data_IF_921999293622
#
_entry.id   IF_921999293622
#
_cell.length_a   1.000
_cell.length_b   1.000
_cell.length_c   1.000
_cell.angle_alpha   90.00
_cell.angle_beta   90.00
_cell.angle_gamma   90.00
#
_symmetry.space_group_name_H-M   'P 1'
#
loop_
_entity.id
_entity.type
_entity.pdbx_description
1 polymer ?
#
# COMPACT_ATOMS: atom_id res chain seq x y z
N UNK A 1 35.89 -11.98 -10.85
CA UNK A 1 35.20 -13.00 -11.45
C UNK A 1 35.44 -14.01 -11.12
N UNK A 2 36.08 -14.94 -10.70
CA UNK A 2 36.23 -15.94 -10.45
C UNK A 2 35.48 -17.16 -9.07
N UNK A 3 35.22 -15.92 -7.86
CA UNK A 3 34.19 -16.69 -7.07
C UNK A 3 32.84 -16.18 -7.65
N UNK A 4 32.38 -15.62 -8.58
CA UNK A 4 30.94 -15.31 -9.32
C UNK A 4 30.89 -16.69 -10.05
N UNK A 5 31.95 -17.37 -10.43
CA UNK A 5 31.39 -18.54 -11.47
C UNK A 5 31.47 -19.38 -10.36
N UNK A 6 31.96 -19.68 -9.12
CA UNK A 6 31.92 -20.58 -7.79
C UNK A 6 30.65 -20.63 -7.20
N UNK A 7 30.04 -18.99 -7.18
CA UNK A 7 28.38 -18.87 -6.85
C UNK A 7 27.01 -19.43 -7.50
N UNK A 8 27.58 -19.16 -9.12
CA UNK A 8 27.06 -19.38 -10.12
C UNK A 8 26.70 -21.27 -9.91
N UNK A 9 27.58 -21.92 -9.89
CA UNK A 9 27.84 -23.35 -9.78
C UNK A 9 27.51 -23.83 -8.53
N UNK A 10 27.55 -23.35 -7.27
CA UNK A 10 26.70 -23.59 -6.04
C UNK A 10 25.13 -23.80 -6.18
N UNK A 11 24.63 -23.03 -6.56
CA UNK A 11 22.93 -22.72 -7.19
C UNK A 11 23.10 -23.76 -8.22
N UNK A 12 23.50 -24.19 -9.02
CA UNK A 12 22.71 -25.01 -10.00
C UNK A 12 22.73 -26.25 -9.77
N UNK A 13 24.07 -27.16 -8.41
CA UNK A 13 23.80 -27.99 -8.01
C UNK A 13 22.37 -28.45 -7.12
N UNK A 14 22.03 -26.77 -6.64
CA UNK A 14 20.59 -27.34 -5.77
C UNK A 14 19.36 -27.90 -6.68
N UNK A 15 19.36 -27.35 -7.63
CA UNK A 15 18.53 -28.23 -8.58
C UNK A 15 18.04 -29.05 -9.25
N UNK A 16 19.01 -29.90 -8.99
CA UNK A 16 19.32 -31.42 -9.47
C UNK A 16 18.42 -32.76 -8.39
N UNK A 17 18.15 -31.85 -7.04
CA UNK A 17 18.01 -32.76 -5.91
C UNK A 17 16.90 -32.46 -5.98
N UNK A 18 15.41 -31.91 -6.51
CA UNK A 18 14.18 -32.22 -6.40
C UNK A 18 13.66 -33.51 -6.57
N UNK A 19 13.28 -34.36 -5.40
CA UNK A 19 12.45 -34.60 -5.09
C UNK A 19 10.92 -34.60 -5.37
N UNK A 20 10.07 -35.03 -6.28
CA UNK A 20 9.01 -34.73 -6.57
C UNK A 20 7.97 -35.19 -5.04
N UNK A 21 7.67 -33.83 -4.71
CA UNK A 21 7.31 -33.79 -3.56
C UNK A 21 5.78 -33.44 -3.69
N UNK A 22 5.17 -34.16 -2.56
CA UNK A 22 3.56 -34.80 -3.44
C UNK A 22 2.77 -33.58 -3.14
N UNK A 23 1.84 -33.39 -4.13
CA UNK A 23 1.15 -32.32 -4.51
C UNK A 23 0.00 -32.03 -3.91
N UNK A 24 0.26 -31.12 -2.87
CA UNK A 24 -0.96 -30.95 -1.41
C UNK A 24 -2.44 -29.80 -2.62
N UNK A 25 -3.65 -30.39 -2.05
CA UNK A 25 -4.66 -29.95 -2.59
C UNK A 25 -4.59 -29.95 -4.24
N UNK A 26 -4.31 -30.94 -4.68
CA UNK A 26 -4.60 -31.14 -6.08
C UNK A 26 -5.68 -30.45 -7.06
N UNK A 27 -6.75 -30.35 -6.79
CA UNK A 27 -8.12 -29.98 -7.28
C UNK A 27 -8.46 -28.59 -6.22
N UNK A 28 -7.84 -28.03 -5.22
CA UNK A 28 -8.31 -27.04 -4.80
C UNK A 28 -8.58 -26.00 -5.93
N UNK A 29 -7.47 -25.77 -7.04
CA UNK A 29 -7.59 -24.58 -8.27
C UNK A 29 -8.56 -24.44 -9.46
N UNK A 30 -9.34 -25.57 -8.69
CA UNK A 30 -10.77 -26.30 -9.59
C UNK A 30 -11.73 -25.56 -9.66
N UNK A 31 -11.79 -25.41 -8.01
CA UNK A 31 -13.33 -24.10 -7.88
C UNK A 31 -13.41 -22.83 -7.79
N UNK A 32 -14.70 -22.19 -8.53
CA UNK A 32 -14.96 -21.19 -8.75
C UNK A 32 -14.63 -20.10 -7.83
N UNK A 33 -15.12 -20.06 -6.77
CA UNK A 33 -14.61 -19.54 -5.78
C UNK A 33 -13.69 -19.95 -4.38
N UNK A 34 -13.07 -18.77 -4.23
CA UNK A 34 -12.08 -19.15 -2.76
C UNK A 34 -12.46 -17.34 -2.12
N UNK A 35 -12.81 -18.28 -0.57
CA UNK A 35 -12.16 -16.98 0.57
C UNK A 35 -11.08 -16.86 1.20
N UNK A 36 -10.78 -16.43 1.97
CA UNK A 36 -9.84 -16.38 3.53
C UNK A 36 -10.05 -14.96 3.74
N UNK A 37 -9.12 -14.92 4.87
CA UNK A 37 -8.62 -13.47 5.48
C UNK A 37 -7.29 -13.18 5.62
N UNK A 38 -6.58 -11.78 5.61
CA UNK A 38 -5.49 -11.62 5.84
C UNK A 38 -5.54 -10.97 6.92
N UNK A 39 -3.75 -10.80 7.21
CA UNK A 39 -3.00 -9.41 7.84
C UNK A 39 -1.91 -9.15 7.28
N UNK A 40 -1.42 -8.17 7.26
CA UNK A 40 -0.29 -7.22 6.64
C UNK A 40 0.55 -6.29 7.60
N UNK A 41 1.29 -5.62 7.12
CA UNK A 41 2.01 -4.55 7.38
C UNK A 41 2.12 -3.91 6.46
N UNK A 42 1.98 -2.40 6.62
CA UNK A 42 2.15 -1.91 5.51
C UNK A 42 2.59 0.17 5.68
N UNK A 43 3.38 0.80 4.67
CA UNK A 43 3.74 1.90 5.48
C UNK A 43 2.80 2.86 4.39
N UNK A 44 2.14 3.62 5.02
CA UNK A 44 1.35 4.75 4.41
C UNK A 44 1.81 6.09 4.28
N UNK A 45 2.19 6.42 3.28
CA UNK A 45 2.98 7.83 2.81
C UNK A 45 1.94 8.90 2.38
N UNK A 46 1.91 10.02 2.15
CA UNK A 46 1.08 11.53 1.44
C UNK A 46 1.99 11.75 1.20
N UNK A 47 2.14 11.73 -0.28
CA UNK A 47 3.30 12.24 -1.11
C UNK A 47 3.02 13.95 -1.51
N UNK A 48 3.38 15.14 -1.38
CA UNK A 48 3.18 16.16 -1.35
C UNK A 48 3.90 16.79 -3.23
N UNK A 49 2.96 17.85 -3.38
CA UNK A 49 3.79 18.60 -4.55
C UNK A 49 3.77 20.22 -3.98
N UNK A 50 5.27 20.61 -3.22
CA UNK A 50 5.15 21.55 -2.74
C UNK A 50 5.19 22.71 -3.66
N UNK A 51 4.84 23.95 -3.97
CA UNK A 51 4.35 24.58 -4.57
C UNK A 51 5.36 26.03 -4.38
N UNK A 52 6.17 26.08 -3.25
CA UNK A 52 7.60 27.27 -2.81
C UNK A 52 6.75 28.73 -2.83
N UNK A 53 5.13 28.58 -2.20
CA UNK A 53 4.54 29.88 -1.58
C UNK A 53 5.33 30.00 -0.29
N UNK A 54 5.43 31.64 -0.76
CA UNK A 54 6.04 32.70 0.52
C UNK A 54 4.69 33.54 1.00
N UNK A 55 4.59 33.13 2.21
CA UNK A 55 4.26 34.06 3.34
C UNK A 55 4.11 35.64 3.18
N UNK A 56 3.09 36.07 2.51
CA UNK A 56 3.33 37.63 2.63
C UNK A 56 3.57 38.57 3.79
N UNK A 57 3.08 38.00 4.60
CA UNK A 57 2.99 38.91 5.94
C UNK A 57 4.21 37.98 7.03
N UNK A 58 5.20 36.95 6.63
CA UNK A 58 6.11 36.90 7.69
C UNK A 58 7.53 36.24 6.64
N UNK A 59 7.32 36.13 5.40
CA UNK A 59 8.25 35.91 4.39
C UNK A 59 8.82 34.50 4.52
N UNK A 60 7.85 33.74 5.39
CA UNK A 60 8.36 32.46 5.79
C UNK A 60 7.90 31.24 4.53
N UNK A 61 8.60 30.58 4.12
CA UNK A 61 8.86 30.12 3.07
C UNK A 61 8.37 28.14 3.66
N UNK A 62 7.33 27.49 3.57
CA UNK A 62 7.28 26.13 4.13
C UNK A 62 7.41 24.85 2.83
N UNK A 63 7.73 23.72 3.12
CA UNK A 63 7.91 22.98 2.47
C UNK A 63 7.09 21.61 3.59
N UNK A 64 5.94 20.44 2.96
CA UNK A 64 5.84 19.61 3.41
C UNK A 64 6.52 18.47 3.35
N UNK A 65 6.84 17.20 3.93
CA UNK A 65 7.31 16.46 4.13
C UNK A 65 7.36 15.23 4.95
N UNK A 66 7.39 13.66 4.34
CA UNK A 66 7.17 12.35 5.16
C UNK A 66 8.45 12.34 5.86
N UNK A 67 8.79 12.26 7.08
CA UNK A 67 9.93 12.50 7.54
C UNK A 67 10.46 10.97 7.92
N UNK A 68 9.10 9.81 8.14
CA UNK A 68 9.66 8.71 8.72
C UNK A 68 8.72 7.92 7.90
N UNK A 69 9.15 6.38 8.49
CA UNK A 69 8.26 5.31 7.71
C UNK A 69 7.18 5.40 8.46
N UNK A 70 5.92 5.32 8.01
CA UNK A 70 4.55 5.31 8.79
C UNK A 70 4.01 4.04 9.02
N UNK A 71 5.07 3.08 9.84
CA UNK A 71 4.19 1.66 9.79
C UNK A 71 2.51 1.60 10.07
N UNK A 72 2.34 0.79 9.53
CA UNK A 72 0.56 0.25 10.29
C UNK A 72 0.32 -0.89 10.01
N UNK A 73 -1.09 -1.56 10.77
CA UNK A 73 -1.18 -2.78 9.89
C UNK A 73 -2.34 -3.18 9.28
N UNK A 74 -3.24 -3.77 8.33
CA UNK A 74 -3.71 -3.89 8.02
C UNK A 74 -4.48 -5.63 8.10
N UNK A 75 -6.03 -5.18 8.18
CA UNK A 75 -6.73 -6.52 8.46
C UNK A 75 -7.71 -6.64 7.61
N UNK A 76 -8.51 -8.25 6.64
CA UNK A 76 -9.24 -8.15 5.93
C UNK A 76 -9.73 -9.40 5.58
N UNK A 77 -10.72 -9.33 4.49
CA UNK A 77 -11.00 -10.66 3.97
C UNK A 77 -11.21 -10.72 2.31
N UNK A 78 -10.69 -11.34 1.95
CA UNK A 78 -10.35 -12.24 0.52
C UNK A 78 -11.70 -12.77 -0.12
N UNK A 79 -11.94 -12.45 -1.15
CA UNK A 79 -12.81 -13.14 -2.35
C UNK A 79 -11.85 -13.50 -3.76
N UNK A 80 -12.04 -14.37 -4.25
CA UNK A 80 -11.52 -14.12 -5.53
C UNK A 80 -12.50 -15.29 -6.41
N UNK A 81 -12.61 -14.55 -7.25
CA UNK A 81 -13.57 -15.70 -8.33
C UNK A 81 -12.49 -15.87 -9.22
N UNK A 82 -12.56 -16.91 -10.03
CA UNK A 82 -11.75 -17.45 -10.88
C UNK A 82 -12.59 -17.72 -12.18
N UNK A 83 -12.42 -16.60 -13.31
CA UNK A 83 -12.85 -16.29 -14.53
C UNK A 83 -11.72 -17.91 -15.15
N UNK A 84 -10.88 -18.07 -14.88
CA UNK A 84 -10.14 -18.79 -16.16
C UNK A 84 -9.44 -19.52 -15.09
N UNK A 85 -8.38 -20.27 -16.01
CA UNK A 85 -7.23 -21.29 -15.38
C UNK A 85 -6.18 -20.04 -14.74
N UNK A 86 -5.94 -18.82 -15.70
CA UNK A 86 -4.74 -18.29 -15.37
C UNK A 86 -5.44 -16.93 -14.72
N UNK A 87 -6.58 -16.43 -14.85
CA UNK A 87 -7.20 -15.18 -14.46
C UNK A 87 -8.35 -15.30 -13.52
N UNK A 88 -8.33 -14.41 -12.02
CA UNK A 88 -9.26 -14.39 -11.49
C UNK A 88 -9.30 -12.82 -11.43
N UNK A 89 -10.74 -12.72 -10.87
CA UNK A 89 -11.36 -11.83 -10.25
C UNK A 89 -11.17 -11.44 -8.70
N UNK A 90 -10.71 -10.41 -7.92
CA UNK A 90 -9.87 -10.77 -6.16
C UNK A 90 -10.57 -9.81 -5.96
N UNK A 91 -11.24 -9.28 -4.69
CA UNK A 91 -12.07 -8.40 -3.76
C UNK A 91 -11.30 -8.72 -2.63
N UNK A 92 -10.98 -7.69 -2.24
CA UNK A 92 -10.07 -7.61 -0.95
C UNK A 92 -10.42 -6.83 0.08
N UNK A 93 -12.03 -6.18 0.69
CA UNK A 93 -12.29 -5.17 1.74
C UNK A 93 -11.28 -5.41 2.93
N UNK A 94 -10.79 -4.35 3.10
CA UNK A 94 -9.73 -4.11 4.26
C UNK A 94 -9.77 -3.02 5.09
N UNK A 95 -9.26 -3.18 6.20
CA UNK A 95 -8.85 -1.35 6.96
C UNK A 95 -7.65 -1.56 7.69
N UNK A 96 -6.91 -0.70 7.15
CA UNK A 96 -5.74 -0.19 7.56
C UNK A 96 -5.68 0.59 8.53
N UNK A 97 -4.52 0.37 9.40
CA UNK A 97 -4.77 1.21 10.73
C UNK A 97 -3.12 1.55 11.23
N UNK A 98 -2.93 2.84 11.24
CA UNK A 98 -1.37 3.55 11.64
C UNK A 98 -1.30 4.59 11.93
N UNK A 99 -0.32 5.56 11.63
CA UNK A 99 -0.26 6.95 11.86
C UNK A 99 0.34 7.26 11.04
N UNK A 100 0.44 8.85 10.70
CA UNK A 100 1.19 9.63 9.42
C UNK A 100 1.82 10.48 10.50
N UNK A 101 3.06 10.79 10.26
CA UNK A 101 4.31 11.69 10.53
C UNK A 101 4.35 12.46 9.44
N UNK A 102 4.26 13.87 9.44
CA UNK A 102 4.03 15.06 8.41
C UNK A 102 5.10 16.19 9.25
N UNK A 103 6.32 16.32 8.93
CA UNK A 103 6.85 17.48 8.91
C UNK A 103 6.78 18.65 8.28
N UNK A 104 6.56 19.61 8.85
CA UNK A 104 6.76 21.01 8.23
C UNK A 104 7.91 21.55 8.34
N UNK A 105 8.83 21.84 7.34
CA UNK A 105 10.29 23.08 7.28
C UNK A 105 10.00 24.00 6.78
N UNK A 106 10.67 25.26 7.28
CA UNK A 106 10.47 26.73 7.02
C UNK A 106 12.11 26.84 6.42
N UNK A 107 12.28 26.93 5.22
CA UNK A 107 13.53 27.44 4.69
C UNK A 107 13.98 28.57 4.93
N UNK A 108 13.20 29.57 5.44
CA UNK A 108 13.89 30.92 6.31
C UNK A 108 14.02 30.90 7.25
N UNK A 109 13.51 30.94 7.95
CA UNK A 109 13.37 30.78 9.72
C UNK A 109 14.39 29.50 10.62
N UNK A 110 15.07 28.50 9.18
CA UNK A 110 15.03 26.55 9.84
C UNK A 110 14.09 26.27 10.82
N UNK A 111 12.67 26.78 10.90
CA UNK A 111 11.69 26.17 12.06
C UNK A 111 11.23 24.94 11.26
N UNK A 112 11.11 23.77 12.40
CA UNK A 112 10.32 22.46 12.18
C UNK A 112 9.13 22.67 12.89
N UNK A 113 8.06 21.83 12.49
CA UNK A 113 6.81 21.70 13.01
C UNK A 113 6.58 20.21 12.52
N UNK A 114 6.09 19.74 13.40
CA UNK A 114 5.41 17.87 13.00
C UNK A 114 4.21 17.88 13.77
N UNK A 115 3.46 17.57 12.75
CA UNK A 115 1.95 16.44 13.19
C UNK A 115 1.90 15.32 12.70
N UNK A 116 1.48 14.70 14.30
CA UNK A 116 0.91 12.80 13.89
C UNK A 116 -0.04 13.11 13.03
N UNK A 117 -0.59 12.40 12.82
CA UNK A 117 -2.04 12.13 12.04
C UNK A 117 -2.06 10.48 12.18
N UNK A 118 -3.21 10.15 13.08
CA UNK A 118 -3.71 8.43 13.12
C UNK A 118 -4.45 8.52 11.68
N UNK A 119 -4.37 7.48 11.19
CA UNK A 119 -4.78 7.12 9.88
C UNK A 119 -6.07 5.66 10.70
N UNK A 120 -7.32 5.65 9.86
CA UNK A 120 -8.17 4.16 9.83
C UNK A 120 -8.76 4.47 8.38
N UNK A 121 -8.34 3.69 7.68
CA UNK A 121 -8.56 3.41 6.15
C UNK A 121 -9.35 2.38 5.91
N UNK A 122 -10.61 2.66 5.43
CA UNK A 122 -11.28 1.16 4.78
C UNK A 122 -11.10 1.41 3.20
N UNK A 123 -10.51 0.24 2.63
CA UNK A 123 -10.09 0.00 1.70
C UNK A 123 -11.43 -1.02 0.50
N UNK A 124 -11.35 -1.13 -0.73
CA UNK A 124 -12.34 -1.97 -1.19
C UNK A 124 -11.98 -2.08 -2.35
N UNK A 125 -10.67 -2.77 -2.32
CA UNK A 125 -9.94 -3.22 -3.93
C UNK A 125 -10.62 -4.23 -4.52
N UNK A 126 -10.55 -3.90 -5.93
CA UNK A 126 -11.04 -4.87 -7.00
C UNK A 126 -10.01 -5.00 -7.60
N UNK A 127 -8.97 -5.85 -7.99
CA UNK A 127 -8.04 -6.42 -8.60
C UNK A 127 -8.11 -7.38 -9.57
N UNK A 128 -7.40 -7.72 -10.63
CA UNK A 128 -7.55 -9.10 -11.40
C UNK A 128 -6.24 -9.54 -11.50
N UNK A 129 -6.25 -10.61 -10.62
CA UNK A 129 -4.56 -11.70 -10.64
C UNK A 129 -4.66 -12.64 -11.64
N UNK A 130 -3.19 -12.52 -12.24
CA UNK A 130 -2.64 -13.05 -13.12
C UNK A 130 -1.71 -14.12 -12.85
N UNK A 131 -2.25 -15.22 -12.85
CA UNK A 131 -1.44 -16.62 -11.66
C UNK A 131 -0.48 -17.46 -13.30
N UNK A 132 0.49 -17.58 -12.65
CA UNK A 132 1.30 -18.73 -13.76
C UNK A 132 0.79 -20.07 -13.31
N UNK A 133 1.84 -21.23 -14.18
CA UNK A 133 1.95 -22.26 -13.48
C UNK A 133 1.80 -22.62 -12.23
N UNK A 134 1.29 -24.09 -11.74
CA UNK A 134 1.64 -24.38 -10.61
C UNK A 134 3.08 -25.42 -10.57
N UNK A 135 3.81 -25.24 -9.71
CA UNK A 135 5.12 -25.50 -9.73
C UNK A 135 4.68 -26.58 -8.50
N UNK A 136 4.63 -27.69 -8.57
CA UNK A 136 4.08 -28.42 -7.30
C UNK A 136 3.18 -27.66 -6.15
N UNK A 137 4.19 -27.08 -5.28
CA UNK A 137 3.05 -26.61 -4.32
C UNK A 137 3.21 -25.04 -4.13
N UNK A 138 3.96 -24.54 -5.26
CA UNK A 138 3.58 -23.07 -5.66
C UNK A 138 3.27 -22.48 -6.75
N UNK A 139 2.74 -21.50 -6.54
CA UNK A 139 1.92 -20.74 -7.71
C UNK A 139 1.94 -19.23 -7.84
N UNK A 140 3.42 -18.78 -8.40
CA UNK A 140 3.40 -17.49 -8.62
C UNK A 140 2.32 -16.67 -9.24
N UNK A 141 2.34 -15.28 -9.13
CA UNK A 141 1.09 -14.68 -9.80
C UNK A 141 1.64 -12.70 -9.38
N UNK A 142 0.57 -12.27 -10.39
CA UNK A 142 0.91 -10.68 -10.52
C UNK A 142 -0.52 -10.41 -10.20
N UNK A 143 -1.01 -9.76 -9.75
CA UNK A 143 -2.19 -8.68 -9.34
C UNK A 143 -1.94 -7.09 -9.75
N UNK A 144 -2.87 -6.69 -10.45
CA UNK A 144 -3.46 -5.41 -10.69
C UNK A 144 -4.92 -4.88 -10.33
N UNK A 145 -5.01 -3.45 -9.88
CA UNK A 145 -6.26 -3.48 -10.22
C UNK A 145 -6.39 -2.10 -9.53
N UNK A 146 -7.84 -1.24 -9.10
CA UNK A 146 -8.18 -0.11 -8.50
C UNK A 146 -8.85 -0.32 -7.19
N UNK A 147 -8.42 0.52 -6.43
CA UNK A 147 -8.60 0.69 -4.80
C UNK A 147 -9.54 1.89 -4.45
N UNK A 148 -10.57 1.95 -4.04
CA UNK A 148 -11.40 2.99 -3.25
C UNK A 148 -11.54 2.80 -1.76
N UNK A 149 -10.79 3.99 -1.18
CA UNK A 149 -10.33 4.00 -0.17
C UNK A 149 -10.90 5.09 0.62
N UNK A 150 -11.70 4.95 1.81
CA UNK A 150 -12.02 5.85 2.94
C UNK A 150 -11.38 6.23 4.17
N UNK A 151 -11.33 7.17 3.97
CA UNK A 151 -10.46 7.92 5.85
C UNK A 151 -11.20 7.83 6.64
N UNK A 152 -11.33 7.18 7.63
CA UNK A 152 -12.47 7.41 9.04
C UNK A 152 -11.97 8.54 9.70
N UNK A 153 -10.51 9.18 9.34
CA UNK A 153 -10.02 9.73 10.23
C UNK A 153 -9.70 11.66 10.16
N UNK A 154 -10.22 11.19 8.63
CA UNK A 154 -9.83 12.22 7.53
C UNK A 154 -10.03 13.90 8.50
N UNK A 155 -11.43 13.67 9.15
CA UNK A 155 -11.57 15.31 10.23
C UNK A 155 -11.26 15.47 11.13
N UNK A 156 -9.74 14.88 11.77
CA UNK A 156 -9.55 15.15 13.06
C UNK A 156 -8.12 15.80 12.90
N UNK A 157 -7.59 16.72 11.70
CA UNK A 157 -6.89 17.22 11.78
C UNK A 157 -6.43 18.81 11.78
N UNK A 158 -5.35 19.27 12.39
CA UNK A 158 -5.20 20.81 12.52
C UNK A 158 -4.61 21.60 11.79
N UNK A 159 -3.44 21.31 10.71
CA UNK A 159 -2.81 21.85 10.13
C UNK A 159 -3.60 21.72 8.62
N UNK A 160 -2.77 20.65 8.48
CA UNK A 160 -3.35 20.07 7.04
C UNK A 160 -4.29 18.92 7.17
N UNK A 161 -5.54 19.45 6.39
CA UNK A 161 -6.52 18.35 6.49
C UNK A 161 -6.86 17.48 4.88
N UNK A 162 -7.02 16.35 5.03
CA UNK A 162 -7.18 15.68 3.95
C UNK A 162 -8.66 15.68 3.69
N UNK A 163 -8.95 15.30 2.21
CA UNK A 163 -10.26 14.59 1.88
C UNK A 163 -10.61 12.75 2.48
N UNK A 164 -11.72 12.64 2.69
CA UNK A 164 -11.60 11.41 3.21
C UNK A 164 -11.72 10.25 2.44
N UNK A 165 -11.72 10.45 0.86
CA UNK A 165 -12.20 9.70 -0.30
C UNK A 165 -10.51 9.52 -1.18
N UNK A 166 -10.72 8.51 -1.13
CA UNK A 166 -9.06 8.58 -2.24
C UNK A 166 -8.83 7.12 -3.26
N UNK A 167 -8.59 7.21 -4.34
CA UNK A 167 -8.45 6.13 -5.70
C UNK A 167 -6.92 6.14 -5.58
N UNK A 168 -6.55 5.08 -5.84
CA UNK A 168 -5.67 4.21 -6.10
C UNK A 168 -5.71 3.52 -6.83
N UNK A 169 -4.21 3.29 -8.06
CA UNK A 169 -4.21 1.85 -8.64
C UNK A 169 -3.20 1.31 -7.72
N UNK A 170 -3.57 -0.06 -7.79
CA UNK A 170 -2.39 -1.09 -7.35
C UNK A 170 -2.20 -2.17 -8.64
N UNK A 171 -0.97 -2.52 -8.07
CA UNK A 171 -0.17 -3.08 -8.25
C UNK A 171 0.59 -4.20 -7.37
N UNK A 172 0.71 -5.46 -7.52
CA UNK A 172 1.43 -6.75 -6.49
C UNK A 172 1.85 -7.66 -7.13
N UNK A 173 2.19 -8.27 -6.40
CA UNK A 173 2.84 -9.60 -6.88
C UNK A 173 2.90 -10.87 -5.73
N UNK A 174 2.94 -12.20 -5.93
CA UNK A 174 2.61 -13.04 -4.75
C UNK A 174 2.96 -14.60 -5.43
N UNK A 175 2.87 -14.92 -3.91
CA UNK A 175 2.86 -16.61 -4.39
C UNK A 175 2.05 -17.04 -3.98
N UNK A 176 0.98 -18.66 -4.32
CA UNK A 176 0.38 -19.18 -3.84
C UNK A 176 1.10 -20.17 -3.04
N UNK A 177 1.10 -20.32 -1.70
CA UNK A 177 2.01 -21.64 -1.25
C UNK A 177 0.93 -22.19 -0.96
N UNK A 178 0.71 -23.97 -1.27
CA UNK A 178 -0.17 -25.07 -0.76
C UNK A 178 0.38 -25.56 0.36
N UNK A 179 -0.07 -25.95 1.26
CA UNK A 179 0.25 -26.64 2.63
C UNK A 179 -0.99 -27.48 2.37
N UNK A 180 -0.59 -28.66 3.27
CA UNK A 180 -1.51 -29.84 3.47
C UNK A 180 -3.50 -29.25 3.63
N UNK A 181 -3.13 -28.20 4.68
CA UNK A 181 -4.25 -28.12 5.29
C UNK A 181 -5.18 -26.69 4.23
N UNK A 182 -4.50 -25.80 4.45
CA UNK A 182 -4.50 -24.38 4.02
C UNK A 182 -3.84 -24.16 2.80
N UNK A 183 -3.86 -22.75 2.31
CA UNK A 183 -3.11 -21.93 1.50
C UNK A 183 -2.43 -20.98 1.85
N UNK A 184 -0.97 -20.69 2.16
CA UNK A 184 -0.08 -19.24 2.24
C UNK A 184 -0.69 -18.68 1.49
N UNK A 185 -0.50 -17.46 1.30
CA UNK A 185 -0.93 -16.12 0.00
C UNK A 185 0.09 -15.10 0.42
N UNK A 186 1.97 -15.21 0.49
CA UNK A 186 2.65 -13.78 1.11
C UNK A 186 2.13 -13.15 -0.64
N UNK A 187 1.79 -11.59 -0.36
CA UNK A 187 1.99 -11.00 -1.06
C UNK A 187 2.68 -9.41 -1.34
N UNK A 188 3.39 -8.85 -1.68
CA UNK A 188 3.86 -7.59 -1.66
C UNK A 188 3.09 -6.53 -3.06
N UNK A 189 2.25 -5.76 -2.49
CA UNK A 189 1.48 -4.70 -3.14
C UNK A 189 1.94 -3.28 -3.19
N UNK A 190 1.89 -2.65 -4.12
CA UNK A 190 2.29 -1.40 -4.16
C UNK A 190 0.71 -0.59 -4.57
N UNK A 191 0.57 0.51 -3.98
CA UNK A 191 -0.53 1.83 -4.04
C UNK A 191 -0.51 3.31 -4.90
N UNK A 192 -0.72 3.48 -5.64
CA UNK A 192 -0.86 5.05 -6.14
C UNK A 192 -1.62 5.70 -6.20
N UNK A 193 -1.53 6.69 -5.33
CA UNK A 193 -2.80 7.30 -5.25
C UNK A 193 -3.21 8.52 -6.77
N UNK A 194 -4.28 8.49 -7.15
CA UNK A 194 -5.04 9.00 -8.19
C UNK A 194 -4.88 10.18 -8.42
N UNK A 195 -5.93 10.76 -7.34
CA UNK A 195 -6.97 11.83 -7.27
C UNK A 195 -5.75 12.57 -5.77
N UNK A 196 -6.23 13.83 -6.16
CA UNK A 196 -5.55 14.81 -5.02
C UNK A 196 -6.82 14.89 -3.85
N UNK A 197 -5.88 14.04 -2.45
CA UNK A 197 -6.93 14.22 -1.55
C UNK A 197 -6.62 15.38 -0.66
N UNK A 198 -6.03 16.67 -0.97
CA UNK A 198 -6.05 18.01 -0.12
C UNK A 198 -7.30 18.77 -0.23
N UNK A 199 -7.37 19.14 1.13
CA UNK A 199 -8.70 20.14 1.10
C UNK A 199 -8.00 21.45 1.26
N UNK A 200 -8.15 22.21 0.20
CA UNK A 200 -7.50 23.39 -0.27
C UNK A 200 -8.58 24.43 0.82
N UNK A 201 -9.86 24.44 0.59
CA UNK A 201 -10.78 24.96 1.10
C UNK A 201 -10.88 24.84 2.46
N UNK A 202 -10.12 26.00 3.63
CA UNK A 202 -9.84 25.49 4.80
C UNK A 202 -10.79 27.01 5.97
N UNK A 203 -11.94 27.10 5.38
CA UNK A 203 -12.90 27.88 6.17
C UNK A 203 -13.28 27.89 7.38
N UNK A 204 -13.36 27.04 7.78
CA UNK A 204 -12.87 26.43 9.34
C UNK A 204 -12.33 27.04 9.98
N UNK A 205 -10.58 27.43 9.38
CA UNK A 205 -9.46 27.92 10.14
C UNK A 205 -9.77 29.58 10.55
N UNK A 206 -9.78 29.73 12.18
CA UNK A 206 -9.94 31.57 12.57
C UNK A 206 -8.59 32.05 12.43
N UNK A 207 -7.36 31.06 12.00
CA UNK A 207 -6.23 31.57 12.14
C UNK A 207 -5.34 31.50 10.98
N UNK A 208 -5.43 32.43 10.73
CA UNK A 208 -4.88 33.17 9.20
C UNK A 208 -3.41 32.34 8.89
N UNK A 209 -2.38 32.07 9.84
CA UNK A 209 -1.22 31.63 10.11
C UNK A 209 -0.90 30.40 9.57
N UNK A 210 -2.39 29.51 9.95
CA UNK A 210 -2.27 28.03 10.06
C UNK A 210 -2.59 27.87 7.91
N UNK A 211 -3.48 29.09 7.23
CA UNK A 211 -3.99 28.94 6.04
C UNK A 211 -2.28 28.55 5.20
N UNK A 212 -1.33 29.42 5.53
CA UNK A 212 -0.36 28.99 4.90
C UNK A 212 0.61 27.81 4.89
N UNK A 213 0.18 26.85 5.31
CA UNK A 213 0.32 25.12 5.50
C UNK A 213 -0.16 24.79 4.54
N UNK A 214 -1.44 24.61 4.14
CA UNK A 214 -2.33 24.97 3.14
C UNK A 214 -2.14 25.09 1.96
N UNK A 215 -1.61 26.46 1.49
CA UNK A 215 -1.38 27.50 0.57
C UNK A 215 0.13 26.67 -0.25
N UNK A 216 1.20 25.99 0.96
CA UNK A 216 2.59 26.30 0.57
C UNK A 216 2.46 24.62 -0.23
N UNK A 217 1.22 23.74 -0.72
CA UNK A 217 1.15 23.13 -1.13
C UNK A 217 0.15 22.48 -2.18
N UNK A 218 0.39 22.35 -3.53
CA UNK A 218 -0.51 22.06 -4.38
C UNK A 218 -1.50 21.36 -4.85
N UNK A 219 -0.48 19.40 -4.38
CA UNK A 219 -1.07 18.89 -4.42
C UNK A 219 -1.09 17.42 -3.47
N UNK A 220 -1.68 16.90 -3.06
CA UNK A 220 -1.33 15.57 -2.16
C UNK A 220 -2.02 14.31 -2.58
N UNK A 221 -1.40 13.03 -2.86
CA UNK A 221 -1.40 11.71 -3.32
C UNK A 221 -1.32 10.87 -2.19
N UNK A 222 -2.04 9.91 -2.00
CA UNK A 222 -1.43 8.48 -0.69
C UNK A 222 -1.25 7.69 -1.86
N UNK A 223 0.35 7.34 -1.57
CA UNK A 223 0.85 5.68 -1.81
C UNK A 223 0.78 4.83 -0.14
N UNK A 224 0.90 3.88 -0.96
CA UNK A 224 0.78 2.66 0.59
C UNK A 224 1.62 1.81 -0.37
N UNK A 225 2.86 0.79 0.48
CA UNK A 225 3.32 -0.19 -0.03
C UNK A 225 2.62 -1.35 1.18
N UNK A 226 2.14 -2.37 0.57
CA UNK A 226 1.83 -3.60 1.63
C UNK A 226 2.14 -4.73 1.18
N UNK A 227 2.66 -5.48 2.52
CA UNK A 227 3.19 -6.77 2.38
C UNK A 227 1.99 -7.37 3.61
N UNK A 228 1.21 -8.49 2.76
CA UNK A 228 0.31 -9.00 3.38
C UNK A 228 0.58 -10.51 3.54
N UNK A 229 -0.46 -11.18 4.14
CA UNK A 229 -0.18 -12.91 4.31
C UNK A 229 -1.34 -13.11 4.31
N UNK A 230 -1.93 -13.96 3.09
CA UNK A 230 -3.71 -14.13 3.28
C UNK A 230 -3.42 -15.75 3.83
N UNK A 231 -4.65 -16.25 4.34
CA UNK A 231 -5.07 -17.87 4.60
C UNK A 231 -6.54 -18.09 4.08
N UNK A 232 -6.31 -19.49 3.22
CA UNK A 232 -7.46 -19.89 2.42
C UNK A 232 -7.37 -21.33 2.60
#
# INVERSE_FOLDING_TARGET
>A
MRYLFLLLSVFSLSLLAQERKVQNKPFIDERRFHYGFFFGIHDQGIEFENNGYIDPATGAQWSVENDKMNLGFSVGVLGDWRVNRYVSLRLQPALHFGSKHLCFFDHVSGKEESQDMKSALLSVPINIKLSGPRYNNYRPYVVGGISANYDLTAKKHTFLQTKPFSLCLEVGFGCDCYLPFFKIIPELKFSFGLNDILKKDRSDLLDSSQQVFTQSVNKATMNMVTLTLYFE
#
